data_IF_709955432790
#
_entry.id   IF_709955432790
#
_cell.length_a   1.000
_cell.length_b   1.000
_cell.length_c   1.000
_cell.angle_alpha   90.00
_cell.angle_beta   90.00
_cell.angle_gamma   90.00
#
_symmetry.space_group_name_H-M   'P 1'
#
loop_
_entity.id
_entity.type
_entity.pdbx_description
1 polymer ?
#
# COMPACT_ATOMS: atom_id res chain seq x y z
N UNK A 1 45.18 2.41 -3.23
CA UNK A 1 45.87 3.28 -3.56
C UNK A 1 45.17 4.35 -4.25
N UNK A 2 44.67 4.35 -5.08
CA UNK A 2 44.12 4.66 -6.09
C UNK A 2 42.82 6.29 -5.57
N UNK A 3 42.50 5.86 -4.33
CA UNK A 3 41.66 6.42 -3.80
C UNK A 3 42.50 7.59 -3.10
N UNK A 4 43.83 7.31 -2.48
CA UNK A 4 44.48 8.49 -2.07
C UNK A 4 45.02 9.40 -2.65
N UNK A 5 45.41 8.84 -3.74
CA UNK A 5 46.25 9.27 -5.40
C UNK A 5 45.02 10.12 -6.07
N UNK A 6 43.80 9.65 -5.73
CA UNK A 6 42.72 10.59 -6.44
C UNK A 6 42.41 11.38 -5.63
N UNK A 7 42.69 11.65 -4.38
CA UNK A 7 42.46 12.87 -3.59
C UNK A 7 43.53 13.28 -3.20
N UNK A 8 44.76 13.33 -3.82
CA UNK A 8 46.23 14.37 -4.15
C UNK A 8 46.90 14.33 -2.79
N UNK A 9 46.67 12.99 -2.00
CA UNK A 9 47.27 12.83 -0.79
C UNK A 9 48.90 12.78 -1.32
N UNK A 10 50.41 13.45 -0.82
CA UNK A 10 51.23 13.14 -1.26
C UNK A 10 52.15 11.55 -0.54
N UNK A 11 52.31 10.91 -1.37
CA UNK A 11 52.95 9.69 -1.08
C UNK A 11 53.82 9.89 0.71
N UNK A 12 54.49 10.22 0.98
CA UNK A 12 55.33 10.80 1.94
C UNK A 12 54.70 10.95 3.13
N UNK A 13 53.11 10.91 2.90
CA UNK A 13 52.36 11.65 4.39
C UNK A 13 51.39 10.42 4.49
N UNK A 14 51.55 9.13 3.75
CA UNK A 14 51.44 8.20 4.31
C UNK A 14 52.03 6.90 3.90
N UNK A 15 51.87 5.84 4.90
CA UNK A 15 52.72 4.72 4.35
C UNK A 15 51.96 3.15 4.42
N UNK A 16 51.24 2.43 3.63
CA UNK A 16 50.53 1.28 3.63
C UNK A 16 50.75 -0.15 4.32
N UNK A 17 50.51 -0.67 5.39
CA UNK A 17 50.80 -1.77 5.76
C UNK A 17 49.96 -3.30 5.41
N UNK A 18 49.82 -4.42 5.14
CA UNK A 18 48.87 -5.54 4.75
C UNK A 18 47.99 -5.12 5.21
N UNK A 19 47.44 -4.51 6.37
CA UNK A 19 46.04 -4.48 7.55
C UNK A 19 45.87 -3.41 7.61
N UNK A 20 46.72 -2.15 7.82
CA UNK A 20 46.40 -0.90 8.37
C UNK A 20 47.78 0.13 7.39
N UNK A 21 46.82 1.48 7.36
CA UNK A 21 47.27 2.63 6.77
C UNK A 21 47.82 3.42 7.58
N UNK A 22 48.71 3.99 7.68
CA UNK A 22 48.95 5.03 8.36
C UNK A 22 49.39 6.17 7.93
N UNK A 23 48.75 7.57 8.77
CA UNK A 23 49.40 8.51 8.07
C UNK A 23 50.20 9.52 9.42
N UNK A 24 50.93 10.62 8.81
CA UNK A 24 51.64 11.47 9.45
C UNK A 24 50.34 12.25 10.33
N UNK A 25 50.70 12.92 11.27
CA UNK A 25 49.65 13.63 12.20
C UNK A 25 49.60 14.76 11.45
N UNK A 26 48.43 15.14 11.20
CA UNK A 26 47.66 15.77 10.92
C UNK A 26 46.44 15.44 9.64
N UNK A 27 47.43 14.87 8.73
CA UNK A 27 46.97 14.47 6.98
C UNK A 27 45.14 13.86 7.52
N UNK A 28 45.14 13.11 8.72
CA UNK A 28 44.00 12.48 8.70
C UNK A 28 42.60 13.35 9.07
N UNK A 29 43.23 14.16 9.53
CA UNK A 29 41.94 15.36 9.95
C UNK A 29 41.36 16.52 8.84
N UNK A 30 42.88 16.53 7.77
CA UNK A 30 42.01 17.27 6.86
C UNK A 30 41.41 16.20 5.66
N UNK A 31 41.41 14.69 5.61
CA UNK A 31 41.05 13.99 5.23
C UNK A 31 39.49 14.08 5.49
N UNK A 32 39.31 13.80 6.56
CA UNK A 32 37.96 13.49 7.58
C UNK A 32 37.42 15.63 7.09
N UNK A 33 37.63 16.41 7.02
CA UNK A 33 37.15 17.84 7.12
C UNK A 33 36.69 17.70 5.59
N UNK A 34 37.39 16.98 4.11
CA UNK A 34 37.21 16.74 3.11
C UNK A 34 35.96 15.81 3.11
N UNK A 35 35.97 14.77 3.53
CA UNK A 35 35.17 14.00 3.91
C UNK A 35 33.60 14.52 3.73
N UNK A 36 33.61 15.03 5.34
CA UNK A 36 33.11 16.10 5.57
C UNK A 36 31.80 16.72 5.16
N UNK A 37 32.39 17.40 4.26
CA UNK A 37 32.22 18.72 3.55
C UNK A 37 31.43 18.35 2.09
N UNK A 38 31.57 17.45 1.61
CA UNK A 38 31.34 16.26 0.68
C UNK A 38 29.87 15.42 1.05
N UNK A 39 29.63 15.08 2.22
CA UNK A 39 28.61 14.58 2.74
C UNK A 39 27.61 15.08 3.21
N UNK A 40 27.84 16.14 4.07
CA UNK A 40 27.04 17.53 3.97
C UNK A 40 26.13 17.85 3.09
N UNK A 41 26.86 17.96 1.53
CA UNK A 41 25.74 18.27 0.64
C UNK A 41 24.91 17.05 0.47
N UNK A 42 25.99 16.31 0.20
CA UNK A 42 24.96 14.55 -0.49
C UNK A 42 24.13 14.51 1.01
N UNK A 43 24.13 14.65 1.92
CA UNK A 43 23.02 14.36 3.06
C UNK A 43 22.19 15.46 2.91
N UNK A 44 22.12 16.48 2.83
CA UNK A 44 21.49 18.02 2.54
C UNK A 44 20.50 17.69 1.50
N UNK A 45 20.95 17.09 0.35
CA UNK A 45 19.99 16.59 -0.76
C UNK A 45 19.29 15.60 -0.32
N UNK A 46 19.72 14.69 0.48
CA UNK A 46 18.90 14.00 0.82
C UNK A 46 17.54 13.98 2.11
N UNK A 47 17.86 15.16 2.74
CA UNK A 47 16.78 15.41 3.48
C UNK A 47 15.81 16.31 2.90
N UNK A 48 16.17 17.05 1.95
CA UNK A 48 15.18 17.86 0.63
C UNK A 48 14.72 17.03 0.01
N UNK A 49 14.91 15.96 -0.60
CA UNK A 49 14.04 15.34 -1.16
C UNK A 49 13.03 14.74 -0.19
N UNK A 50 13.46 14.13 0.87
CA UNK A 50 12.66 12.93 1.94
C UNK A 50 11.38 14.76 2.19
N UNK A 51 11.95 15.34 2.60
CA UNK A 51 11.14 16.46 3.50
C UNK A 51 9.44 16.65 2.33
N UNK A 52 10.55 16.78 0.87
CA UNK A 52 9.62 17.54 -0.43
C UNK A 52 8.73 16.47 -0.79
N UNK A 53 8.83 15.07 -0.37
CA UNK A 53 7.71 13.99 -0.50
C UNK A 53 7.27 14.01 0.84
N UNK A 54 7.26 13.96 2.25
CA UNK A 54 6.41 13.69 2.97
C UNK A 54 5.19 14.83 2.53
N UNK A 55 5.68 15.96 2.57
CA UNK A 55 4.73 17.37 1.98
C UNK A 55 3.98 17.20 1.35
N UNK A 56 4.39 16.73 0.03
CA UNK A 56 3.34 16.41 -1.28
C UNK A 56 2.04 15.46 -1.16
N UNK A 57 3.10 14.11 -0.21
CA UNK A 57 1.96 13.09 0.06
C UNK A 57 0.74 13.90 1.14
N UNK A 58 1.17 14.50 2.17
CA UNK A 58 -0.09 15.25 2.98
C UNK A 58 -1.16 16.30 2.20
N UNK A 59 -0.21 17.33 1.70
CA UNK A 59 -0.95 18.45 0.53
C UNK A 59 -1.91 17.67 -0.05
N UNK A 60 -1.61 16.00 -0.68
CA UNK A 60 -2.47 15.35 -1.74
C UNK A 60 -3.91 15.57 -1.26
N UNK A 61 -3.41 14.85 0.59
CA UNK A 61 -4.77 14.51 1.36
C UNK A 61 -5.48 15.68 1.61
N UNK A 62 -4.67 16.60 2.45
CA UNK A 62 -5.81 17.70 1.78
C UNK A 62 -6.26 18.56 1.21
N UNK A 63 -5.76 18.27 -0.15
CA UNK A 63 -6.16 18.80 -1.23
C UNK A 63 -7.67 17.63 -1.40
N UNK A 64 -7.56 16.67 -1.28
CA UNK A 64 -8.61 15.49 -1.25
C UNK A 64 -9.60 15.82 -0.38
N UNK A 65 -9.35 16.27 1.17
CA UNK A 65 -10.11 16.63 1.87
C UNK A 65 -10.87 18.31 1.77
N UNK A 66 -10.36 19.41 0.79
CA UNK A 66 -10.46 20.25 0.58
C UNK A 66 -11.87 19.88 -0.41
N UNK A 67 -11.86 19.15 -1.59
CA UNK A 67 -12.55 18.74 -2.48
C UNK A 67 -13.92 18.34 -2.01
N UNK A 68 -13.80 17.56 -1.47
CA UNK A 68 -15.17 16.72 -0.37
C UNK A 68 -15.77 17.85 0.79
N UNK A 69 -14.75 18.74 1.08
CA UNK A 69 -15.55 20.04 2.11
C UNK A 69 -16.29 20.78 1.02
N UNK A 70 -15.80 21.14 0.17
CA UNK A 70 -16.93 22.03 -0.96
C UNK A 70 -17.88 21.23 -1.37
N UNK A 71 -17.92 19.86 -1.36
CA UNK A 71 -19.40 19.26 -1.77
C UNK A 71 -20.18 19.24 -0.52
N UNK A 72 -19.72 18.59 0.85
CA UNK A 72 -20.18 18.71 1.76
C UNK A 72 -21.20 19.97 2.00
N UNK A 73 -20.47 20.95 1.83
CA UNK A 73 -20.85 22.82 1.86
C UNK A 73 -21.82 22.99 1.13
N UNK A 74 -21.94 22.80 -0.01
CA UNK A 74 -22.90 22.67 -1.27
C UNK A 74 -24.01 22.38 -0.69
N UNK A 75 -23.90 20.89 -0.45
CA UNK A 75 -24.95 19.79 -0.46
C UNK A 75 -25.73 20.73 1.02
N UNK A 76 -25.12 20.98 2.18
CA UNK A 76 -25.62 21.66 3.62
C UNK A 76 -26.23 23.19 3.45
N UNK A 77 -25.60 23.96 2.40
CA UNK A 77 -26.37 25.52 1.82
C UNK A 77 -27.65 24.94 1.07
N UNK A 78 -28.05 23.72 -0.15
CA UNK A 78 -28.93 23.18 -0.53
C UNK A 78 -29.90 23.02 0.24
N UNK A 79 -29.52 22.09 1.76
CA UNK A 79 -30.39 21.46 2.65
C UNK A 79 -30.88 22.62 3.39
N UNK A 80 -29.98 23.84 4.13
CA UNK A 80 -31.02 24.60 4.66
C UNK A 80 -31.59 25.71 3.67
N UNK A 81 -31.35 25.53 2.33
CA UNK A 81 -32.30 26.84 1.79
C UNK A 81 -33.85 25.20 1.79
N UNK A 82 -33.51 24.04 1.78
CA UNK A 82 -34.75 22.80 1.57
C UNK A 82 -35.86 22.78 2.63
N UNK A 83 -35.12 22.89 3.61
CA UNK A 83 -35.68 22.51 5.25
C UNK A 83 -36.59 23.98 5.63
N UNK A 84 -36.49 25.01 4.97
CA UNK A 84 -37.32 26.00 5.26
C UNK A 84 -38.84 25.84 4.42
N UNK A 85 -38.93 25.04 2.89
CA UNK A 85 -40.00 25.11 2.19
C UNK A 85 -41.30 24.05 2.80
N UNK A 86 -42.31 24.87 2.85
CA UNK A 86 -43.04 23.47 3.10
C UNK A 86 -43.96 22.44 2.67
N UNK A 87 -43.37 22.49 0.86
CA UNK A 87 -43.65 21.28 0.77
C UNK A 87 -42.55 20.19 0.76
N UNK A 88 -41.22 20.63 1.30
CA UNK A 88 -40.02 19.31 1.92
C UNK A 88 -40.65 19.18 3.31
N UNK A 89 -41.37 20.27 4.35
CA UNK A 89 -41.95 19.67 5.37
C UNK A 89 -42.82 18.49 5.45
N UNK A 90 -43.53 18.59 4.69
CA UNK A 90 -44.86 18.01 4.07
C UNK A 90 -44.31 16.43 3.62
N UNK A 91 -43.09 16.58 2.61
CA UNK A 91 -42.83 15.57 2.16
C UNK A 91 -41.89 14.41 3.27
N UNK A 92 -41.72 15.02 3.92
CA UNK A 92 -40.62 14.51 4.88
C UNK A 92 -41.36 14.01 6.57
N UNK A 93 -42.88 14.19 6.15
CA UNK A 93 -43.26 13.91 7.30
C UNK A 93 -44.72 12.73 6.86
N UNK A 94 -44.42 12.74 5.61
CA UNK A 94 -45.50 11.37 4.61
C UNK A 94 -44.08 10.37 4.39
N UNK A 95 -42.95 10.32 3.94
CA UNK A 95 -42.23 9.66 2.98
C UNK A 95 -42.02 8.31 4.42
N UNK A 96 -41.85 8.42 5.81
CA UNK A 96 -41.53 7.54 6.51
C UNK A 96 -42.59 6.80 6.55
N UNK A 97 -43.73 7.31 6.65
CA UNK A 97 -45.12 6.03 6.61
C UNK A 97 -45.58 5.56 5.73
N UNK A 98 -44.60 5.83 4.60
CA UNK A 98 -44.53 5.03 3.40
C UNK A 98 -43.35 3.30 3.12
N UNK A 99 -44.06 2.34 4.17
CA UNK A 99 -43.36 0.83 3.90
C UNK A 99 -42.32 0.68 3.21
N UNK A 100 -43.16 0.62 1.73
CA UNK A 100 -42.27 -0.57 0.83
C UNK A 100 -41.17 1.07 -0.06
N UNK A 101 -41.03 2.05 0.91
CA UNK A 101 -39.59 2.75 0.37
C UNK A 101 -38.85 2.45 1.18
N UNK A 102 -38.90 2.29 2.46
CA UNK A 102 -37.58 2.39 3.64
C UNK A 102 -37.36 1.15 3.37
N UNK A 103 -38.08 -0.45 2.81
CA UNK A 103 -37.31 -1.34 2.71
C UNK A 103 -36.35 -1.05 1.29
N UNK A 104 -36.53 -1.01 0.24
CA UNK A 104 -35.85 -0.55 -0.97
C UNK A 104 -34.77 0.05 -0.73
N UNK A 105 -34.56 1.55 0.36
CA UNK A 105 -33.55 2.22 0.54
C UNK A 105 -32.73 1.46 1.13
N UNK A 106 -33.02 0.41 2.33
CA UNK A 106 -31.93 -0.36 2.95
C UNK A 106 -31.62 -0.77 2.50
N UNK A 107 -32.07 -1.38 1.39
CA UNK A 107 -31.33 -2.57 0.17
C UNK A 107 -30.41 -1.76 -0.54
N UNK A 108 -30.36 -0.84 -0.88
CA UNK A 108 -29.43 0.11 -1.64
C UNK A 108 -28.52 0.83 -1.22
N UNK A 109 -28.94 1.16 0.28
CA UNK A 109 -27.72 1.52 1.22
C UNK A 109 -26.83 0.22 1.76
N UNK A 110 -27.17 -1.13 1.93
CA UNK A 110 -26.49 -2.44 1.51
C UNK A 110 -25.87 -2.87 0.77
N UNK A 111 -26.49 -2.39 -0.73
CA UNK A 111 -26.12 -2.56 -2.04
C UNK A 111 -24.60 -1.22 -2.16
N UNK A 112 -24.62 -0.25 -1.40
CA UNK A 112 -23.95 0.91 -1.86
C UNK A 112 -22.60 0.57 -1.83
N UNK A 113 -21.66 0.37 -2.87
CA UNK A 113 -20.44 0.13 -2.55
C UNK A 113 -19.71 1.66 -1.80
N UNK A 114 -19.24 1.34 -1.00
CA UNK A 114 -18.65 2.28 -0.16
C UNK A 114 -17.53 2.46 -1.04
N UNK A 115 -16.76 3.47 -1.39
CA UNK A 115 -15.25 4.11 -2.52
C UNK A 115 -14.12 3.25 -1.81
N UNK A 116 -14.01 2.57 -0.37
CA UNK A 116 -13.18 1.46 0.03
C UNK A 116 -13.02 0.20 0.71
N UNK A 117 -14.31 -0.34 0.15
CA UNK A 117 -14.58 -1.61 0.07
C UNK A 117 -15.07 -2.17 -1.66
N UNK A 118 -14.17 -3.08 -2.08
CA UNK A 118 -13.97 -3.61 -3.58
C UNK A 118 -14.72 -4.82 -3.42
N UNK A 119 -14.84 -5.45 -2.45
CA UNK A 119 -15.12 -6.66 -2.79
C UNK A 119 -16.47 -7.10 -1.43
N UNK A 120 -17.31 -7.69 -2.59
CA UNK A 120 -18.50 -8.47 -1.38
C UNK A 120 -18.08 -9.54 -0.93
N UNK A 121 -18.66 -9.59 0.12
CA UNK A 121 -18.02 -10.72 0.87
C UNK A 121 -18.97 -11.72 1.29
N UNK A 122 -18.66 -12.65 0.41
CA UNK A 122 -20.25 -13.86 0.73
C UNK A 122 -20.04 -15.25 1.71
N UNK A 123 -20.72 -15.32 2.63
CA UNK A 123 -20.75 -16.10 3.14
C UNK A 123 -21.49 -17.34 3.76
N UNK A 124 -21.12 -18.56 3.55
CA UNK A 124 -21.59 -19.83 3.19
C UNK A 124 -22.05 -20.23 4.93
N UNK A 125 -23.17 -20.85 5.04
CA UNK A 125 -23.31 -21.55 6.62
C UNK A 125 -22.45 -22.34 7.08
N UNK A 126 -21.45 -23.20 6.01
CA UNK A 126 -19.97 -23.61 6.63
C UNK A 126 -18.90 -22.71 6.76
N UNK A 127 -18.60 -21.69 7.26
CA UNK A 127 -17.39 -20.95 7.73
C UNK A 127 -16.82 -20.48 6.34
N UNK A 128 -16.44 -20.75 5.36
CA UNK A 128 -15.56 -20.28 4.19
C UNK A 128 -16.01 -18.80 3.66
N UNK A 129 -14.88 -17.70 4.10
CA UNK A 129 -15.46 -16.99 3.26
C UNK A 129 -14.15 -16.71 2.37
N UNK A 130 -14.86 -16.10 1.08
CA UNK A 130 -14.64 -16.26 -0.28
C UNK A 130 -14.33 -14.47 -0.47
N UNK A 131 -12.80 -14.61 0.28
CA UNK A 131 -12.13 -12.55 0.25
C UNK A 131 -11.53 -13.11 -1.08
N UNK A 132 -10.44 -14.60 -1.29
CA UNK A 132 -9.17 -14.12 -1.74
C UNK A 132 -9.76 -14.73 -3.08
N UNK A 133 -10.58 -15.28 -3.35
CA UNK A 133 -10.51 -15.64 -4.95
C UNK A 133 -11.02 -15.00 -5.84
N UNK A 134 -11.62 -14.10 -5.68
CA UNK A 134 -12.06 -13.24 -6.94
C UNK A 134 -10.73 -12.29 -7.23
N UNK A 135 -10.23 -11.27 -6.48
CA UNK A 135 -8.79 -10.38 -6.69
C UNK A 135 -7.62 -12.00 -7.23
N UNK A 136 -7.88 -12.79 -6.55
CA UNK A 136 -6.71 -13.79 -6.89
C UNK A 136 -6.58 -14.21 -8.68
N UNK A 137 -7.96 -14.83 -8.77
CA UNK A 137 -8.59 -15.20 -10.14
C UNK A 137 -8.44 -13.70 -11.53
N UNK A 138 -8.62 -12.44 -10.82
CA UNK A 138 -8.31 -11.01 -11.90
C UNK A 138 -6.95 -10.64 -11.47
N UNK A 139 -6.15 -11.17 -10.92
CA UNK A 139 -4.73 -10.71 -11.17
C UNK A 139 -3.88 -11.82 -11.75
N UNK A 140 -4.70 -13.38 -11.59
CA UNK A 140 -4.26 -14.06 -12.89
C UNK A 140 -5.18 -14.00 -14.15
N UNK A 141 -5.98 -13.08 -14.23
CA UNK A 141 -6.63 -12.66 -16.01
C UNK A 141 -7.28 -14.13 -16.06
N UNK A 142 -8.09 -14.96 -14.81
CA UNK A 142 -8.75 -16.14 -15.04
C UNK A 142 -10.44 -16.22 -14.47
N UNK A 143 -10.70 -14.65 -15.10
CA UNK A 143 -12.10 -14.04 -15.23
C UNK A 143 -12.77 -13.56 -16.66
N UNK A 144 -12.77 -14.75 -17.24
CA UNK A 144 -13.01 -14.44 -18.59
C UNK A 144 -13.97 -15.77 -19.16
N UNK A 145 -15.04 -15.70 -20.37
CA UNK A 145 -15.73 -17.17 -20.66
C UNK A 145 -15.29 -18.16 -21.04
N UNK A 146 -13.64 -18.15 -20.87
CA UNK A 146 -12.96 -19.38 -21.08
C UNK A 146 -11.96 -19.74 -19.44
N UNK A 147 -12.27 -18.87 -18.99
CA UNK A 147 -11.91 -19.30 -17.65
C UNK A 147 -12.40 -20.53 -16.95
N UNK A 148 -13.41 -20.74 -16.61
CA UNK A 148 -13.69 -21.97 -16.24
C UNK A 148 -13.17 -22.94 -16.44
N UNK A 149 -12.98 -23.20 -17.70
CA UNK A 149 -12.94 -24.39 -18.52
C UNK A 149 -11.49 -24.61 -18.18
N UNK A 150 -10.44 -23.60 -17.94
CA UNK A 150 -9.08 -23.89 -17.24
C UNK A 150 -8.95 -23.96 -16.10
N UNK A 151 -9.48 -23.32 -14.92
CA UNK A 151 -9.89 -23.69 -13.72
C UNK A 151 -10.20 -25.42 -13.44
N UNK A 152 -10.77 -25.45 -13.88
CA UNK A 152 -11.26 -27.09 -14.25
C UNK A 152 -10.49 -27.99 -14.60
N UNK A 153 -9.44 -27.69 -15.60
CA UNK A 153 -8.30 -28.52 -16.12
C UNK A 153 -7.18 -28.31 -15.16
N UNK A 154 -6.78 -27.19 -14.24
CA UNK A 154 -6.10 -27.03 -13.70
C UNK A 154 -6.22 -27.46 -12.11
N UNK A 155 -7.19 -27.45 -11.75
CA UNK A 155 -7.51 -28.13 -10.04
C UNK A 155 -8.29 -29.34 -10.19
N UNK A 156 -7.11 -30.29 -10.69
CA UNK A 156 -7.64 -31.80 -10.40
C UNK A 156 -7.96 -31.92 -8.76
N UNK A 157 -8.49 -32.65 -8.38
CA UNK A 157 -8.74 -32.93 -6.83
C UNK A 157 -7.70 -33.79 -6.90
N UNK A 158 -6.65 -33.89 -5.83
CA UNK A 158 -5.63 -34.77 -5.53
C UNK A 158 -6.34 -36.07 -4.85
N UNK A 159 -5.95 -36.95 -5.06
CA UNK A 159 -6.73 -37.97 -4.57
C UNK A 159 -5.66 -38.57 -2.83
N UNK A 160 -6.27 -38.17 -1.66
CA UNK A 160 -5.20 -38.56 -0.73
C UNK A 160 -4.84 -39.48 -0.20
N UNK A 161 -5.44 -40.84 -1.43
CA UNK A 161 -5.33 -42.14 -1.00
C UNK A 161 -3.95 -42.94 -1.64
N UNK A 162 -3.28 -41.71 -2.21
CA UNK A 162 -1.83 -41.91 -2.72
C UNK A 162 -0.34 -41.87 -1.53
N UNK A 163 -0.88 -41.40 -0.40
CA UNK A 163 -0.04 -41.40 0.49
C UNK A 163 0.10 -42.91 1.75
N UNK A 164 -0.57 -43.87 1.37
CA UNK A 164 -0.02 -45.11 2.43
C UNK A 164 0.66 -45.88 1.99
N UNK A 165 1.17 -45.83 1.10
CA UNK A 165 2.39 -46.36 0.66
C UNK A 165 3.41 -46.34 0.71
N UNK A 166 4.12 -46.85 2.44
CA UNK A 166 5.70 -46.17 3.17
C UNK A 166 6.59 -46.56 1.89
N UNK A 167 7.12 -45.42 1.21
CA UNK A 167 8.65 -45.42 1.08
C UNK A 167 9.75 -45.05 1.84
N UNK A 168 10.08 -45.72 2.55
CA UNK A 168 11.04 -45.42 4.08
C UNK A 168 12.79 -44.67 3.25
N UNK A 169 13.07 -43.54 4.23
CA UNK A 169 13.96 -42.76 3.13
C UNK A 169 14.25 -42.11 4.27
N UNK A 170 15.53 -41.98 5.17
CA UNK A 170 15.35 -41.44 6.40
C UNK A 170 16.38 -40.13 5.79
N UNK A 171 16.16 -38.86 6.71
CA UNK A 171 16.48 -37.54 6.22
C UNK A 171 17.09 -36.86 7.03
N UNK A 172 16.82 -37.71 8.72
CA UNK A 172 17.53 -36.80 10.22
C UNK A 172 18.83 -37.45 10.65
N UNK A 173 20.19 -37.17 9.73
CA UNK A 173 20.95 -37.52 10.17
C UNK A 173 22.17 -36.43 9.12
N UNK A 174 22.32 -35.31 9.38
CA UNK A 174 22.93 -34.12 8.66
C UNK A 174 22.82 -32.83 9.80
N UNK A 175 23.63 -32.90 11.11
CA UNK A 175 24.02 -32.07 12.24
C UNK A 175 25.04 -32.87 12.63
#
# INVERSE_FOLDING_TARGET
KTILEGNQVDPEQYRMGHTKVFFRAGVLGQLEEMRDERLSKIIGWMQSYIRGYITRKEFKKLQEQRLALQVVQRNLRRYLQLRTWPWWKMWSKVKPLLNVANEVEMKKIQLRNVPYVRTLKYSNKQGISLIVLKDTLNRFRLTGPLSQAVLSHSLKLISIDKRTQKDSSDWVNDY
#
